data_IF_134318202505
#
_entry.id   IF_134318202505
#
_cell.length_a   1.000
_cell.length_b   1.000
_cell.length_c   1.000
_cell.angle_alpha   90.00
_cell.angle_beta   90.00
_cell.angle_gamma   90.00
#
_symmetry.space_group_name_H-M   'P 1'
#
loop_
_entity.id
_entity.type
_entity.pdbx_description
1 polymer ?
#
# COMPACT_ATOMS: atom_id res chain seq x y z
N UNK A 1 -14.71 -26.40 -12.99
CA UNK A 1 -13.70 -25.83 -13.74
C UNK A 1 -12.19 -25.66 -13.34
N UNK A 2 -11.15 -26.15 -13.36
CA UNK A 2 -9.71 -25.66 -12.73
C UNK A 2 -9.22 -25.08 -13.95
N UNK A 3 -9.18 -23.85 -13.76
CA UNK A 3 -8.57 -22.80 -14.52
C UNK A 3 -7.10 -23.28 -14.56
N UNK A 4 -6.51 -24.13 -15.78
CA UNK A 4 -5.27 -24.45 -15.74
C UNK A 4 -4.56 -23.02 -15.91
N UNK A 5 -4.06 -22.40 -14.87
CA UNK A 5 -2.60 -21.49 -15.14
C UNK A 5 -1.85 -21.66 -15.81
N UNK A 6 -1.73 -21.18 -16.91
CA UNK A 6 -0.46 -21.54 -18.31
C UNK A 6 0.49 -20.63 -17.37
N UNK A 7 1.95 -21.08 -16.83
CA UNK A 7 3.14 -20.40 -16.97
C UNK A 7 2.98 -19.34 -18.21
N UNK A 8 3.75 -18.62 -18.34
CA UNK A 8 4.91 -17.52 -18.94
C UNK A 8 5.60 -18.27 -19.31
N UNK A 9 6.01 -18.71 -20.33
CA UNK A 9 7.40 -18.77 -20.80
C UNK A 9 7.82 -17.85 -21.34
N UNK A 10 9.80 -17.49 -20.94
CA UNK A 10 10.48 -16.63 -21.42
C UNK A 10 9.78 -15.88 -22.68
N UNK A 11 9.90 -17.17 -23.60
CA UNK A 11 9.60 -16.33 -24.83
C UNK A 11 8.16 -15.82 -25.56
N UNK A 12 7.42 -16.29 -24.40
CA UNK A 12 6.10 -14.80 -24.71
C UNK A 12 6.50 -13.73 -24.28
N UNK A 13 7.54 -13.72 -22.75
CA UNK A 13 7.84 -12.41 -22.36
C UNK A 13 7.99 -11.34 -23.23
N UNK A 14 9.07 -11.79 -23.89
CA UNK A 14 9.97 -11.02 -24.97
C UNK A 14 9.13 -10.40 -25.82
N UNK A 15 7.35 -11.18 -26.14
CA UNK A 15 6.88 -10.40 -26.76
C UNK A 15 5.94 -9.68 -26.42
N UNK A 16 5.84 -9.45 -25.19
CA UNK A 16 5.05 -8.50 -24.51
C UNK A 16 5.73 -6.78 -24.91
N UNK A 17 5.00 -6.42 -25.47
CA UNK A 17 4.60 -4.53 -26.32
C UNK A 17 4.97 -4.35 -24.99
N UNK A 18 5.95 -3.40 -24.76
CA UNK A 18 6.02 -2.35 -23.25
C UNK A 18 6.02 -0.82 -24.63
N UNK A 19 5.00 0.12 -24.04
CA UNK A 19 4.88 1.41 -24.58
C UNK A 19 6.43 1.88 -23.61
N UNK A 20 7.20 2.42 -24.95
CA UNK A 20 8.34 2.91 -25.35
C UNK A 20 7.82 4.64 -24.91
N UNK A 21 7.89 5.19 -23.67
CA UNK A 21 7.09 6.54 -23.10
C UNK A 21 8.50 7.46 -23.26
N UNK A 22 8.94 8.84 -23.26
CA UNK A 22 9.57 9.33 -23.45
C UNK A 22 10.01 9.35 -21.93
N UNK A 23 11.29 9.88 -21.58
CA UNK A 23 11.84 9.08 -19.93
C UNK A 23 11.39 10.01 -19.01
N UNK A 24 11.13 11.42 -19.53
CA UNK A 24 10.17 12.05 -18.70
C UNK A 24 8.80 12.06 -18.06
N UNK A 25 8.13 11.03 -18.97
CA UNK A 25 6.63 10.52 -18.74
C UNK A 25 7.04 9.06 -18.22
N UNK A 26 8.13 8.40 -18.27
CA UNK A 26 8.75 7.35 -17.43
C UNK A 26 8.79 7.61 -15.75
N UNK A 27 9.34 8.46 -15.61
CA UNK A 27 10.18 9.32 -14.22
C UNK A 27 8.48 9.62 -13.98
N UNK A 28 7.37 10.36 -14.58
CA UNK A 28 5.83 11.22 -14.26
C UNK A 28 5.24 9.97 -13.42
N UNK A 29 5.41 8.55 -14.14
CA UNK A 29 4.66 7.68 -13.90
C UNK A 29 4.91 6.97 -12.92
N UNK A 30 6.14 6.94 -12.76
CA UNK A 30 6.94 5.72 -12.17
C UNK A 30 6.58 6.67 -10.26
N UNK A 31 6.65 7.63 -9.95
CA UNK A 31 6.47 8.57 -9.19
C UNK A 31 5.05 8.50 -8.69
N UNK A 32 4.21 9.00 -9.50
CA UNK A 32 2.16 8.50 -9.18
C UNK A 32 2.54 6.80 -8.29
N UNK A 33 3.67 6.01 -8.75
CA UNK A 33 3.45 5.14 -8.17
C UNK A 33 4.01 3.94 -7.26
N UNK A 34 4.98 4.65 -6.75
CA UNK A 34 5.74 4.47 -5.71
C UNK A 34 7.01 5.56 -5.37
N UNK A 35 7.03 5.99 -4.49
CA UNK A 35 7.47 7.04 -3.55
C UNK A 35 8.12 6.33 -2.72
N UNK A 36 10.14 6.63 -2.19
CA UNK A 36 10.58 6.23 -1.36
C UNK A 36 10.22 6.96 0.14
N UNK A 37 9.54 7.17 0.65
CA UNK A 37 8.92 7.82 1.86
C UNK A 37 9.39 7.42 3.09
N UNK A 38 9.80 7.44 4.42
CA UNK A 38 9.89 6.94 5.49
C UNK A 38 8.13 7.16 6.40
N UNK A 39 7.85 5.87 7.06
CA UNK A 39 6.82 6.30 8.17
C UNK A 39 7.08 6.99 9.32
N UNK A 40 5.92 7.77 9.47
CA UNK A 40 6.04 8.81 10.43
C UNK A 40 6.33 7.88 12.31
N UNK A 41 7.23 8.15 13.12
CA UNK A 41 7.63 7.74 14.14
C UNK A 41 7.49 7.91 15.45
N UNK A 42 6.64 8.93 15.29
CA UNK A 42 5.64 9.45 16.38
C UNK A 42 4.77 10.38 16.60
N UNK A 43 3.51 8.96 16.23
CA UNK A 43 2.54 9.09 16.00
C UNK A 43 1.66 8.80 17.92
N UNK A 44 0.69 9.92 17.88
CA UNK A 44 -0.21 9.39 19.08
C UNK A 44 -1.32 10.01 18.29
N UNK A 45 -2.93 9.49 19.37
CA UNK A 45 -4.25 9.95 18.69
C UNK A 45 -4.49 11.66 18.53
N UNK A 46 -3.90 12.42 19.07
CA UNK A 46 -3.73 13.26 18.64
C UNK A 46 -3.48 14.09 17.08
N UNK A 47 -2.39 13.22 17.00
CA UNK A 47 -1.44 13.90 15.45
C UNK A 47 -1.32 13.07 14.56
N UNK A 48 -2.27 11.88 14.74
CA UNK A 48 -2.07 10.52 13.75
C UNK A 48 -2.81 11.03 12.28
N UNK A 49 -3.49 12.03 12.50
CA UNK A 49 -4.71 12.03 11.67
C UNK A 49 -3.66 13.38 10.51
N UNK A 50 -3.13 13.99 11.27
CA UNK A 50 -2.48 15.04 10.44
C UNK A 50 -1.41 14.65 9.84
N UNK A 51 -0.03 14.29 10.67
CA UNK A 51 0.85 13.45 9.98
C UNK A 51 0.68 12.47 8.56
N UNK A 52 -0.35 11.71 9.39
CA UNK A 52 -0.66 10.63 7.66
C UNK A 52 -1.21 11.08 6.89
N UNK A 53 -2.43 12.27 7.14
CA UNK A 53 -2.63 13.30 5.77
C UNK A 53 -1.62 13.49 5.15
N UNK A 54 -0.39 14.43 5.67
CA UNK A 54 0.96 15.30 5.21
C UNK A 54 1.67 13.92 4.40
N UNK A 55 1.67 12.89 5.10
CA UNK A 55 2.44 11.89 4.34
C UNK A 55 2.05 11.15 3.30
N UNK A 56 0.56 10.64 3.30
CA UNK A 56 -0.28 10.44 2.05
C UNK A 56 -0.33 10.81 1.42
N UNK A 57 -0.39 12.68 1.13
CA UNK A 57 0.08 13.36 -0.03
C UNK A 57 1.58 13.01 -0.93
N UNK A 58 2.12 12.64 -0.54
CA UNK A 58 3.62 12.52 -1.07
C UNK A 58 3.68 10.71 -1.25
N UNK A 59 2.74 9.81 -0.58
CA UNK A 59 2.82 8.55 -1.48
C UNK A 59 2.61 7.95 -2.43
N UNK A 60 3.21 6.88 -2.75
CA UNK A 60 2.16 6.37 -4.08
C UNK A 60 1.35 5.62 -4.18
N UNK A 61 0.69 5.63 -5.41
CA UNK A 61 -0.78 4.42 -5.26
C UNK A 61 -0.30 3.30 -4.38
N UNK A 62 0.55 2.29 -4.95
CA UNK A 62 0.64 1.01 -4.56
C UNK A 62 1.46 1.11 -3.02
N UNK A 63 1.76 1.85 -2.40
CA UNK A 63 1.69 2.56 -1.00
C UNK A 63 0.60 2.61 -0.15
N UNK A 64 0.04 3.57 -0.83
CA UNK A 64 -1.48 3.83 -0.45
C UNK A 64 -2.26 2.44 -0.14
N UNK A 65 -2.29 1.85 -1.19
CA UNK A 65 -3.17 0.71 -1.21
C UNK A 65 -2.91 -0.58 -0.33
N UNK A 66 -1.42 -0.61 -0.16
CA UNK A 66 -1.27 -1.65 1.07
C UNK A 66 -1.55 -1.05 2.24
N UNK A 67 -0.90 0.04 2.70
CA UNK A 67 -1.83 0.75 4.05
C UNK A 67 -3.13 0.84 4.25
N UNK A 68 -3.76 0.80 3.04
CA UNK A 68 -5.74 -0.01 2.99
C UNK A 68 -5.78 -0.85 3.76
N UNK A 69 -5.00 -1.82 3.14
CA UNK A 69 -5.55 -2.93 3.88
C UNK A 69 -4.72 -3.53 4.81
N UNK A 70 -3.61 -3.16 5.33
CA UNK A 70 -3.26 -3.26 7.16
C UNK A 70 -3.99 -2.52 7.69
N UNK A 71 -4.68 -1.21 8.06
CA UNK A 71 -5.63 -0.49 8.30
C UNK A 71 -7.28 -1.14 8.20
N UNK A 72 -7.43 -1.75 6.92
CA UNK A 72 -8.46 -2.69 7.13
C UNK A 72 -8.63 -3.71 8.24
N UNK A 73 -7.39 -4.41 8.45
CA UNK A 73 -6.94 -5.20 9.25
C UNK A 73 -7.12 -5.06 10.36
N UNK A 74 -6.36 -3.61 10.49
CA UNK A 74 -6.13 -3.33 12.13
C UNK A 74 -7.43 -3.27 12.59
N UNK A 75 -8.47 -2.87 11.81
CA UNK A 75 -9.87 -2.03 12.64
C UNK A 75 -10.90 -3.50 12.42
N UNK A 76 -10.87 -4.48 11.81
CA UNK A 76 -11.48 -5.77 12.07
C UNK A 76 -11.11 -6.28 13.57
N UNK A 77 -9.44 -6.18 13.53
CA UNK A 77 -8.97 -7.05 14.86
C UNK A 77 -9.67 -6.03 16.32
N UNK A 78 -9.59 -4.91 15.90
CA UNK A 78 -9.91 -3.98 17.09
C UNK A 78 -11.50 -4.35 17.68
N UNK A 79 -12.54 -4.45 16.05
CA UNK A 79 -14.10 -4.50 16.58
C UNK A 79 -13.95 -6.06 17.05
N UNK A 80 -12.98 -6.99 16.66
CA UNK A 80 -13.13 -8.36 17.79
C UNK A 80 -12.58 -8.16 18.94
N UNK A 81 -11.91 -7.04 18.99
CA UNK A 81 -11.29 -6.97 20.48
C UNK A 81 -12.61 -6.77 21.47
N UNK A 82 -12.78 -5.86 20.86
CA UNK A 82 -13.86 -5.24 21.79
C UNK A 82 -15.34 -5.91 21.96
N UNK A 83 -15.46 -6.56 20.87
CA UNK A 83 -16.94 -7.65 20.92
C UNK A 83 -16.74 -8.57 21.93
N UNK A 84 -15.24 -9.25 22.18
CA UNK A 84 -14.83 -10.44 23.21
C UNK A 84 -13.94 -9.76 24.62
N UNK A 85 -14.78 -7.88 24.77
CA UNK A 85 -14.09 -7.69 26.10
C UNK A 85 -12.80 -7.83 26.32
N UNK A 86 -11.70 -7.77 25.04
CA UNK A 86 -10.25 -7.92 25.44
C UNK A 86 -9.54 -6.70 25.42
N UNK A 87 -8.19 -7.03 26.36
CA UNK A 87 -7.29 -5.56 25.85
C UNK A 87 -7.08 -4.87 24.83
N UNK A 88 -6.91 -3.87 24.27
CA UNK A 88 -7.00 -2.93 22.69
C UNK A 88 -5.69 -2.36 23.20
N UNK A 89 -4.64 -3.05 22.11
CA UNK A 89 -3.32 -1.98 22.29
C UNK A 89 -2.89 -1.54 20.71
N UNK A 90 -3.07 -0.30 21.03
CA UNK A 90 -3.20 0.14 19.36
C UNK A 90 -1.72 0.60 19.10
N UNK A 91 -1.10 -0.32 17.93
CA UNK A 91 0.10 0.27 17.41
C UNK A 91 -0.07 1.57 16.29
N UNK A 92 0.35 2.31 16.55
CA UNK A 92 0.92 3.12 15.00
C UNK A 92 1.94 2.90 14.17
N UNK A 93 2.65 2.04 14.25
CA UNK A 93 3.50 1.49 13.46
C UNK A 93 3.27 0.48 12.42
N UNK A 94 2.09 0.30 11.99
CA UNK A 94 1.53 -0.66 10.79
C UNK A 94 2.37 -0.72 9.45
#
# INVERSE_FOLDING_TARGET
FMLLFKELRIEQFVNISIPNFPEEKQQEIARQYYNKIEKNTDLTFENYLEKEKERNSKLGIFQLNMELFELRETLENLIDKIIMNKEINVDFGY
#
